data_IF_731406345489
#
_entry.id   IF_731406345489
#
_cell.length_a   1.000
_cell.length_b   1.000
_cell.length_c   1.000
_cell.angle_alpha   90.00
_cell.angle_beta   90.00
_cell.angle_gamma   90.00
#
_symmetry.space_group_name_H-M   'P 1'
#
loop_
_entity.id
_entity.type
_entity.pdbx_description
1 polymer ?
#
# COMPACT_ATOMS: atom_id res chain seq x y z
N UNK A 1 -1.29 -50.51 -45.15
CA UNK A 1 -2.16 -49.96 -45.03
C UNK A 1 -1.44 -49.03 -43.42
N UNK A 2 -0.86 -47.65 -43.58
CA UNK A 2 -0.22 -47.13 -42.82
C UNK A 2 -0.96 -46.15 -41.41
N UNK A 3 -1.27 -46.89 -40.53
CA UNK A 3 -2.16 -46.15 -39.39
C UNK A 3 -1.24 -44.84 -38.66
N UNK A 4 -0.84 -44.15 -39.47
CA UNK A 4 0.13 -43.02 -38.46
C UNK A 4 -0.84 -42.13 -37.52
N UNK A 5 -0.79 -42.53 -36.41
CA UNK A 5 -1.31 -41.89 -35.02
C UNK A 5 -0.34 -40.97 -34.28
N UNK A 6 -0.56 -39.70 -34.89
CA UNK A 6 0.63 -38.66 -34.10
C UNK A 6 -0.09 -38.36 -33.02
N UNK A 7 0.36 -38.61 -32.00
CA UNK A 7 0.10 -38.54 -30.55
C UNK A 7 0.56 -37.28 -30.39
N UNK A 8 -0.04 -35.73 -30.40
CA UNK A 8 -0.11 -34.43 -29.57
C UNK A 8 0.87 -34.65 -28.43
N UNK A 9 1.65 -34.92 -28.45
CA UNK A 9 2.28 -34.00 -26.80
C UNK A 9 1.98 -32.93 -26.76
N UNK A 10 0.57 -32.31 -27.00
CA UNK A 10 -0.02 -31.32 -25.90
C UNK A 10 0.70 -30.99 -24.36
N UNK A 11 1.48 -30.93 -24.12
CA UNK A 11 2.34 -30.14 -23.08
C UNK A 11 1.87 -28.46 -22.78
N UNK A 12 0.61 -28.75 -21.75
CA UNK A 12 0.06 -27.28 -21.25
C UNK A 12 1.23 -27.06 -20.58
N UNK A 13 1.58 -25.33 -20.46
CA UNK A 13 2.45 -24.45 -20.00
C UNK A 13 2.31 -24.67 -18.63
N UNK A 14 3.12 -25.37 -17.77
CA UNK A 14 3.30 -25.28 -16.14
C UNK A 14 3.05 -23.82 -15.88
N UNK A 15 2.04 -23.51 -15.63
CA UNK A 15 1.44 -21.67 -14.60
C UNK A 15 2.18 -22.32 -13.43
N UNK A 16 3.47 -21.58 -13.24
CA UNK A 16 4.11 -21.26 -11.64
C UNK A 16 2.78 -20.70 -10.71
N UNK A 17 2.43 -20.80 -9.83
CA UNK A 17 1.49 -20.80 -9.14
C UNK A 17 1.71 -19.37 -8.45
N UNK A 18 1.46 -18.30 -8.79
CA UNK A 18 1.79 -16.92 -8.20
C UNK A 18 1.95 -17.39 -6.44
N UNK A 19 3.10 -16.83 -5.69
CA UNK A 19 2.74 -17.11 -4.01
C UNK A 19 1.63 -16.30 -3.72
N UNK A 20 0.57 -16.94 -2.97
CA UNK A 20 -0.69 -16.33 -2.63
C UNK A 20 -0.02 -15.66 -1.27
N UNK A 21 -0.28 -14.14 -1.54
CA UNK A 21 -0.36 -13.46 -0.24
C UNK A 21 -0.38 -13.32 0.75
N UNK A 22 0.56 -13.56 1.42
CA UNK A 22 0.42 -14.04 3.17
C UNK A 22 -0.23 -12.85 3.98
N UNK A 23 -1.21 -13.38 4.79
CA UNK A 23 -2.43 -12.64 5.57
C UNK A 23 -1.43 -11.70 6.72
N UNK A 24 -1.91 -10.41 6.50
CA UNK A 24 -1.66 -9.34 7.42
C UNK A 24 -1.27 -9.91 9.21
N UNK A 25 -0.38 -10.23 9.59
CA UNK A 25 -0.20 -10.36 10.66
C UNK A 25 -0.53 -9.07 12.02
N UNK A 26 -0.68 -8.23 11.30
CA UNK A 26 -0.92 -6.74 12.00
C UNK A 26 -2.68 -7.27 12.18
N UNK A 27 -3.41 -7.16 10.67
CA UNK A 27 -4.95 -7.21 11.13
C UNK A 27 -5.54 -8.68 11.82
N UNK A 28 -4.88 -10.02 11.04
CA UNK A 28 -5.09 -11.32 12.48
C UNK A 28 -5.30 -10.88 13.67
N UNK A 29 -4.57 -10.17 14.22
CA UNK A 29 -4.44 -9.92 15.73
C UNK A 29 -5.71 -9.35 16.22
N UNK A 30 -6.02 -8.21 15.70
CA UNK A 30 -7.19 -7.64 15.72
C UNK A 30 -8.52 -8.44 14.76
N UNK A 31 -8.45 -9.12 14.70
CA UNK A 31 -9.79 -9.89 13.72
C UNK A 31 -10.64 -8.88 12.74
N UNK A 32 -9.50 -8.53 11.91
CA UNK A 32 -10.24 -7.97 11.07
C UNK A 32 -10.42 -8.58 9.28
N UNK A 33 -11.47 -8.22 8.53
CA UNK A 33 -12.01 -8.92 7.56
C UNK A 33 -11.06 -9.08 6.55
N UNK A 34 -10.39 -8.16 6.24
CA UNK A 34 -9.81 -8.20 5.06
C UNK A 34 -7.91 -8.37 5.43
N UNK A 35 -7.69 -9.30 6.53
CA UNK A 35 -6.45 -9.71 7.28
C UNK A 35 -6.27 -10.71 6.24
N UNK A 36 -6.59 -11.17 5.15
CA UNK A 36 -6.11 -12.00 3.91
C UNK A 36 -5.94 -12.02 3.23
N UNK A 37 -5.96 -10.66 2.72
CA UNK A 37 -6.11 -9.57 1.32
C UNK A 37 -4.93 -8.65 1.27
N UNK A 38 -3.72 -8.80 2.39
CA UNK A 38 -3.03 -7.59 2.48
C UNK A 38 -1.49 -8.31 3.44
N UNK A 39 -0.72 -7.54 3.20
CA UNK A 39 0.33 -7.89 3.82
C UNK A 39 0.77 -6.56 4.97
N UNK A 40 1.96 -7.15 5.68
CA UNK A 40 2.06 -5.72 7.10
C UNK A 40 2.55 -4.67 6.12
N UNK A 41 3.23 -4.91 5.04
CA UNK A 41 3.42 -3.74 4.22
C UNK A 41 2.91 -3.10 3.55
N UNK A 42 1.62 -3.67 3.36
CA UNK A 42 0.90 -3.03 2.86
C UNK A 42 -0.27 -2.16 3.74
N UNK A 43 -0.20 -2.28 4.81
CA UNK A 43 -1.29 -2.49 5.80
C UNK A 43 -1.63 -0.89 6.47
N UNK A 44 -2.93 -0.63 5.92
CA UNK A 44 -3.43 0.73 6.17
C UNK A 44 -3.69 0.95 7.65
N UNK A 45 -3.88 0.26 8.04
CA UNK A 45 -4.45 0.19 9.59
C UNK A 45 -3.28 0.44 10.47
N UNK A 46 -3.54 1.96 11.23
CA UNK A 46 -2.42 2.38 12.16
C UNK A 46 -2.91 1.40 13.41
N UNK A 47 -2.31 1.35 14.54
CA UNK A 47 -1.74 1.55 15.57
C UNK A 47 -2.99 2.23 16.74
N UNK A 48 -2.87 2.02 17.91
CA UNK A 48 -3.27 3.40 18.88
C UNK A 48 -2.35 4.55 18.73
N UNK A 49 -1.07 4.26 18.38
CA UNK A 49 -0.20 5.60 17.86
C UNK A 49 0.20 6.11 16.96
N UNK A 50 -0.96 5.66 15.68
CA UNK A 50 -0.87 6.15 13.95
C UNK A 50 0.34 5.50 13.67
N UNK A 51 1.19 4.23 14.09
CA UNK A 51 2.20 3.68 13.19
C UNK A 51 1.83 1.98 12.94
N UNK A 52 2.33 1.29 12.32
CA UNK A 52 2.26 0.30 11.70
C UNK A 52 3.15 -0.94 12.67
N UNK A 53 2.75 -1.67 13.89
CA UNK A 53 3.37 -2.54 14.61
C UNK A 53 3.81 -3.64 13.46
N UNK A 54 5.24 -4.16 14.02
CA UNK A 54 5.50 -5.40 13.22
C UNK A 54 6.44 -4.81 11.84
N UNK A 55 7.03 -6.29 11.56
CA UNK A 55 7.86 -5.78 10.76
C UNK A 55 7.20 -6.19 9.11
N UNK A 56 7.15 -5.07 8.08
CA UNK A 56 7.02 -5.46 6.54
C UNK A 56 7.83 -6.46 5.94
N UNK A 57 9.38 -6.95 5.84
CA UNK A 57 10.35 -7.68 5.56
C UNK A 57 9.92 -8.99 5.23
N UNK A 58 9.22 -9.71 7.27
CA UNK A 58 8.98 -10.71 7.15
C UNK A 58 7.39 -11.49 7.44
N UNK A 59 6.49 -10.08 7.23
CA UNK A 59 5.03 -9.77 7.78
C UNK A 59 4.70 -10.91 9.07
N UNK A 60 5.25 -10.38 10.14
CA UNK A 60 5.37 -11.11 11.41
C UNK A 60 5.33 -9.85 12.55
N UNK A 61 4.89 -10.01 13.41
CA UNK A 61 4.57 -9.12 15.17
C UNK A 61 5.51 -9.76 15.75
N UNK A 62 6.24 -10.10 15.93
CA UNK A 62 7.29 -11.05 16.88
C UNK A 62 8.14 -9.68 16.95
N UNK A 63 8.84 -8.50 16.21
CA UNK A 63 10.13 -8.09 15.98
C UNK A 63 9.43 -6.51 15.06
N UNK A 64 9.99 -5.51 15.24
CA UNK A 64 10.03 -4.19 14.45
C UNK A 64 10.62 -4.38 13.50
N UNK A 65 10.77 -3.41 12.39
CA UNK A 65 11.78 -3.43 11.34
C UNK A 65 13.05 -3.83 11.46
N UNK A 66 13.48 -3.21 12.47
CA UNK A 66 15.40 -2.62 12.54
C UNK A 66 15.69 -3.85 13.12
N UNK A 67 14.52 -5.04 13.96
CA UNK A 67 15.30 -6.19 14.58
C UNK A 67 14.96 -7.21 13.56
N UNK A 68 15.13 -7.26 12.10
CA UNK A 68 14.76 -8.13 11.51
C UNK A 68 16.01 -8.52 10.74
N UNK A 69 16.00 -10.45 10.88
CA UNK A 69 17.03 -10.45 10.83
C UNK A 69 17.49 -11.05 9.17
N UNK A 70 15.94 -10.58 8.39
CA UNK A 70 15.95 -10.85 6.90
C UNK A 70 16.53 -9.34 6.33
N UNK A 71 16.52 -8.44 7.15
CA UNK A 71 17.01 -6.88 6.64
C UNK A 71 18.59 -7.00 6.23
N UNK A 72 18.97 -6.52 5.16
CA UNK A 72 20.18 -6.45 4.57
C UNK A 72 21.47 -6.17 5.28
N UNK A 73 22.54 -6.82 5.26
CA UNK A 73 23.78 -6.62 6.33
C UNK A 73 24.34 -5.63 5.34
N UNK A 74 24.84 -5.43 4.11
CA UNK A 74 25.26 -4.51 3.24
C UNK A 74 24.73 -3.13 3.58
N UNK A 75 25.83 -1.98 3.72
CA UNK A 75 24.79 -1.06 3.61
C UNK A 75 24.60 -0.46 2.55
N UNK A 76 24.57 -0.69 1.61
CA UNK A 76 24.01 0.17 0.20
C UNK A 76 22.72 -0.27 -0.11
N UNK A 77 23.01 -1.83 0.38
CA UNK A 77 21.37 -2.72 -0.16
C UNK A 77 20.78 -2.42 1.14
N UNK A 78 20.83 -1.79 2.15
CA UNK A 78 19.93 -1.52 3.65
C UNK A 78 19.42 -0.61 3.29
N UNK A 79 20.01 0.34 2.58
CA UNK A 79 19.86 1.56 2.60
C UNK A 79 18.73 1.58 1.62
N UNK A 80 18.62 0.98 0.28
CA UNK A 80 17.81 0.45 -0.75
C UNK A 80 15.89 -0.08 -0.44
N UNK A 81 16.62 -1.13 0.63
CA UNK A 81 15.92 -2.18 0.92
C UNK A 81 14.35 -0.92 2.12
N UNK A 82 15.37 0.10 2.80
CA UNK A 82 14.82 1.16 4.12
C UNK A 82 13.91 2.31 3.14
N UNK A 83 14.54 2.51 2.37
CA UNK A 83 13.54 3.08 1.68
C UNK A 83 12.82 2.90 0.95
N UNK A 84 12.61 1.84 0.34
CA UNK A 84 11.78 0.90 -0.48
C UNK A 84 10.50 0.28 0.45
N UNK A 85 10.67 -0.43 2.14
CA UNK A 85 9.59 -0.86 2.90
C UNK A 85 9.16 0.61 3.84
N UNK A 86 9.92 1.30 4.05
CA UNK A 86 9.35 2.50 4.85
C UNK A 86 9.09 3.80 4.62
N UNK A 87 9.30 3.74 3.24
CA UNK A 87 8.71 5.05 2.02
C UNK A 87 8.23 4.31 1.06
N UNK A 88 8.61 3.68 0.07
CA UNK A 88 7.83 3.92 -1.29
C UNK A 88 6.72 2.82 -1.22
N UNK A 89 7.11 1.65 -0.57
CA UNK A 89 5.73 0.70 -0.29
C UNK A 89 4.79 1.67 0.87
N UNK A 90 4.66 2.40 1.44
CA UNK A 90 4.31 3.46 2.81
C UNK A 90 3.33 4.34 1.85
N UNK A 91 3.53 5.07 0.64
CA UNK A 91 2.80 5.93 0.74
C UNK A 91 1.37 5.87 0.42
N UNK A 92 1.05 6.97 1.19
CA UNK A 92 -0.45 7.59 1.59
C UNK A 92 -0.91 6.33 3.05
N UNK A 93 0.31 5.95 3.01
CA UNK A 93 0.06 4.83 4.40
C UNK A 93 0.70 4.88 5.50
N UNK A 94 -0.12 4.79 6.88
CA UNK A 94 0.85 4.80 8.06
C UNK A 94 1.85 4.39 8.08
N UNK A 95 2.94 5.28 8.96
CA UNK A 95 4.84 4.68 9.06
C UNK A 95 4.64 3.61 9.89
N UNK A 96 5.94 2.33 9.03
CA UNK A 96 5.96 1.83 9.56
C UNK A 96 6.50 1.81 11.53
N UNK A 97 6.75 0.96 12.41
CA UNK A 97 7.03 1.44 13.54
C UNK A 97 8.66 0.99 13.50
N UNK A 98 9.63 1.77 13.72
CA UNK A 98 11.06 2.13 13.39
C UNK A 98 11.90 3.20 14.56
N UNK A 99 12.79 2.94 14.42
CA UNK A 99 13.86 3.80 14.93
C UNK A 99 14.34 5.03 13.95
N UNK A 100 13.96 4.31 12.97
CA UNK A 100 14.47 5.60 11.49
C UNK A 100 13.19 6.58 11.42
N UNK A 101 14.00 8.06 10.93
CA UNK A 101 12.72 8.71 10.36
C UNK A 101 12.54 8.60 8.90
N UNK A 102 11.37 7.92 8.42
CA UNK A 102 11.61 8.01 6.74
C UNK A 102 11.97 9.41 6.26
N UNK A 103 11.70 10.78 6.81
CA UNK A 103 11.75 11.68 5.68
C UNK A 103 13.71 11.93 6.23
N UNK A 104 14.54 11.41 6.60
CA UNK A 104 16.23 10.96 6.68
C UNK A 104 16.27 10.51 4.83
N UNK A 105 15.29 8.70 5.40
CA UNK A 105 15.55 8.01 4.36
C UNK A 105 15.29 8.60 2.19
N UNK A 106 14.61 10.14 2.60
CA UNK A 106 14.57 10.45 1.12
C UNK A 106 15.27 11.57 0.56
N UNK A 107 16.17 11.87 1.24
CA UNK A 107 17.53 12.82 0.85
C UNK A 107 17.88 12.77 -0.34
N UNK A 108 17.85 11.19 -1.14
CA UNK A 108 18.62 11.11 -2.26
C UNK A 108 17.58 10.41 -3.18
N UNK A 109 16.37 10.26 -2.95
CA UNK A 109 15.38 9.32 -3.31
C UNK A 109 14.02 9.34 -2.94
N UNK A 110 13.31 10.03 -4.46
CA UNK A 110 12.02 10.46 -4.50
C UNK A 110 10.86 9.82 -4.90
N UNK A 111 9.96 9.02 -3.85
CA UNK A 111 8.73 8.32 -4.06
C UNK A 111 8.02 8.46 -5.19
N UNK A 112 7.46 7.54 -6.08
CA UNK A 112 6.69 7.72 -7.05
C UNK A 112 5.17 8.21 -6.69
N UNK A 113 4.97 7.71 -5.96
CA UNK A 113 3.90 7.87 -5.17
C UNK A 113 3.21 8.48 -4.87
N UNK A 114 3.92 9.51 -3.76
CA UNK A 114 4.33 10.39 -2.28
C UNK A 114 4.49 9.89 -1.51
N UNK A 115 4.76 9.95 0.32
CA UNK A 115 5.33 10.05 1.10
C UNK A 115 4.18 9.15 2.08
N UNK A 116 4.50 8.34 3.24
CA UNK A 116 3.71 8.04 3.90
C UNK A 116 3.28 8.98 4.97
N UNK A 117 2.03 8.71 5.18
CA UNK A 117 1.78 9.95 5.98
C UNK A 117 2.18 10.20 7.71
N UNK A 118 1.83 11.12 8.46
CA UNK A 118 2.63 11.51 9.52
C UNK A 118 1.53 10.57 10.70
N UNK A 119 2.21 10.40 11.72
CA UNK A 119 1.49 8.87 12.57
C UNK A 119 -0.02 9.74 13.09
N UNK A 120 0.46 11.57 13.02
CA UNK A 120 -1.19 12.19 13.52
C UNK A 120 -2.30 12.10 12.57
N UNK A 121 -1.66 12.29 11.33
CA UNK A 121 -2.69 11.53 9.95
C UNK A 121 -3.36 10.55 10.18
N UNK A 122 -2.35 9.41 10.14
CA UNK A 122 -2.90 7.90 10.65
C UNK A 122 -4.27 7.94 12.14
N UNK A 123 -3.40 8.56 13.10
CA UNK A 123 -4.35 8.46 14.44
C UNK A 123 -5.87 9.55 13.91
N UNK A 124 -6.29 10.69 13.14
CA UNK A 124 -7.41 10.97 12.48
C UNK A 124 -8.09 10.50 11.55
N UNK A 125 -7.06 9.47 10.53
CA UNK A 125 -8.09 8.64 9.68
C UNK A 125 -8.30 7.08 10.82
N UNK A 126 -7.87 6.51 11.50
CA UNK A 126 -8.69 5.87 12.41
C UNK A 126 -9.61 6.25 12.94
N UNK A 127 -9.40 7.74 13.79
CA UNK A 127 -10.59 8.14 14.68
C UNK A 127 -11.78 7.95 13.82
N UNK A 128 -11.48 8.76 12.06
CA UNK A 128 -12.83 9.07 11.22
C UNK A 128 -13.56 7.65 10.78
N UNK A 129 -12.85 6.51 11.07
CA UNK A 129 -13.01 4.98 10.46
C UNK A 129 -13.99 4.71 11.46
N UNK A 130 -13.87 4.66 13.06
CA UNK A 130 -14.02 4.47 14.04
C UNK A 130 -16.19 5.01 14.15
N UNK A 131 -16.07 6.05 13.17
CA UNK A 131 -17.39 7.41 13.36
C UNK A 131 -18.05 6.50 11.36
N UNK A 132 -17.73 5.24 11.03
CA UNK A 132 -18.34 5.10 10.02
C UNK A 132 -17.48 5.27 8.49
N UNK A 133 -16.74 6.38 8.42
CA UNK A 133 -16.25 6.87 6.97
C UNK A 133 -14.98 5.64 6.61
N UNK A 134 -15.29 5.36 5.56
CA UNK A 134 -14.23 4.60 5.21
C UNK A 134 -13.82 5.39 4.44
N UNK A 135 -11.86 4.85 4.55
CA UNK A 135 -10.77 5.62 4.16
C UNK A 135 -11.07 5.49 2.68
N UNK A 136 -11.44 6.89 1.55
CA UNK A 136 -10.95 6.85 0.61
C UNK A 136 -9.56 7.74 0.25
N UNK A 137 -8.50 6.94 0.24
CA UNK A 137 -7.27 7.62 -0.24
C UNK A 137 -7.34 8.90 -0.71
N UNK A 138 -6.32 9.95 -0.10
CA UNK A 138 -6.16 11.12 -0.23
C UNK A 138 -6.04 11.74 -1.97
N UNK A 139 -5.56 10.95 -2.72
CA UNK A 139 -5.27 11.49 -3.95
C UNK A 139 -6.59 10.75 -5.16
N UNK A 140 -7.30 9.93 -4.86
CA UNK A 140 -8.22 9.78 -5.31
C UNK A 140 -9.66 11.14 -5.01
N UNK A 141 -9.53 11.28 -3.62
CA UNK A 141 -10.53 12.44 -3.30
C UNK A 141 -9.49 13.80 -4.13
N UNK A 142 -8.79 14.26 -4.08
CA UNK A 142 -8.03 14.84 -5.27
C UNK A 142 -8.46 14.68 -5.97
N UNK A 143 -8.60 13.92 -7.34
CA UNK A 143 -8.97 13.20 -8.17
C UNK A 143 -10.67 13.52 -8.86
N UNK A 144 -11.04 13.39 -7.84
CA UNK A 144 -12.34 12.98 -7.72
C UNK A 144 -13.05 14.66 -7.64
N UNK A 145 -12.29 15.27 -6.71
CA UNK A 145 -13.39 16.52 -6.49
C UNK A 145 -12.81 17.45 -7.53
N UNK A 146 -11.63 17.28 -8.25
CA UNK A 146 -11.26 18.31 -9.38
C UNK A 146 -12.13 18.04 -10.31
N UNK A 147 -12.72 16.61 -10.84
CA UNK A 147 -13.31 16.22 -11.80
C UNK A 147 -14.54 16.59 -11.32
N UNK A 148 -15.59 16.60 -10.59
CA UNK A 148 -16.53 17.14 -10.09
C UNK A 148 -16.38 18.64 -10.15
N UNK A 149 -15.30 19.36 -9.74
CA UNK A 149 -15.05 21.02 -10.21
C UNK A 149 -15.46 21.03 -11.80
N UNK A 150 -14.41 20.43 -12.26
CA UNK A 150 -14.74 20.04 -13.75
C UNK A 150 -15.42 20.55 -14.92
N UNK A 151 -16.64 19.29 -13.97
CA UNK A 151 -18.30 19.25 -14.79
C UNK A 151 -18.93 20.18 -13.76
N UNK A 152 -19.08 20.94 -13.17
CA UNK A 152 -19.53 21.94 -12.58
C UNK A 152 -19.06 23.33 -13.25
N UNK A 153 -17.80 23.64 -13.65
CA UNK A 153 -17.23 24.32 -14.44
C UNK A 153 -17.65 24.37 -15.76
N UNK A 154 -17.76 23.21 -16.16
CA UNK A 154 -18.60 23.04 -17.78
C UNK A 154 -20.07 23.12 -17.53
N UNK A 155 -21.02 23.08 -16.85
CA UNK A 155 -22.07 22.79 -16.59
C UNK A 155 -22.50 24.32 -16.51
N UNK A 156 -21.91 25.02 -16.00
CA UNK A 156 -21.50 26.66 -15.68
C UNK A 156 -21.65 27.15 -17.23
N UNK A 157 -20.72 26.96 -18.08
CA UNK A 157 -20.70 27.91 -19.02
C UNK A 157 -21.60 27.19 -20.20
N UNK A 158 -22.50 26.29 -20.19
CA UNK A 158 -23.69 26.07 -20.74
C UNK A 158 -24.86 27.10 -20.32
N UNK A 159 -25.20 27.90 -19.41
CA UNK A 159 -26.14 28.49 -19.03
C UNK A 159 -26.17 29.88 -19.33
N UNK A 160 -25.10 30.23 -19.62
CA UNK A 160 -24.61 31.29 -20.17
C UNK A 160 -24.94 31.94 -21.85
N UNK A 161 -25.66 31.04 -22.83
CA UNK A 161 -25.92 31.31 -23.71
C UNK A 161 -27.17 31.03 -23.89
N UNK A 162 -27.84 31.34 -23.29
CA UNK A 162 -29.54 31.63 -23.81
C UNK A 162 -29.94 32.71 -22.85
N UNK A 163 -29.66 34.02 -24.01
CA UNK A 163 -29.75 35.23 -23.39
C UNK A 163 -29.56 36.56 -24.55
N UNK A 164 -30.24 36.41 -25.67
CA UNK A 164 -30.73 37.44 -26.39
C UNK A 164 -32.24 37.13 -27.13
#
# INVERSE_FOLDING_TARGET
>A
MDDDSEDEDRSQPLVLAEPQPRPCAHCQIYGREDANSHEIRDCGYGSKLGDVPGCPLCNRMTHYYDGCRKRKRSPADRRHEDWKFLVEYRSGLPPVRTKMAWPDLVTNMQPTHGFPITKDMALQVRDNHRHGTQYHDPLTRTLGDVRKNLERLRASEVFTGMGC
#
